data_IF_188546854218
#
_entry.id   IF_188546854218
#
_cell.length_a   1.000
_cell.length_b   1.000
_cell.length_c   1.000
_cell.angle_alpha   90.00
_cell.angle_beta   90.00
_cell.angle_gamma   90.00
#
_symmetry.space_group_name_H-M   'P 1'
#
loop_
_entity.id
_entity.type
_entity.pdbx_description
1 polymer ?
#
# COMPACT_ATOMS: atom_id res chain seq x y z
N UNK A 1 8.85 -18.28 1.84
CA UNK A 1 9.21 -16.58 1.40
C UNK A 1 8.07 -15.72 1.59
N UNK A 2 6.57 -15.71 0.83
CA UNK A 2 5.85 -14.90 0.69
C UNK A 2 5.27 -14.63 1.87
N UNK A 3 5.12 -15.71 3.17
CA UNK A 3 4.54 -15.89 4.41
C UNK A 3 5.55 -14.75 5.31
N UNK A 4 6.98 -15.02 5.05
CA UNK A 4 8.11 -14.18 6.11
C UNK A 4 7.72 -12.39 5.77
N UNK A 5 7.47 -12.03 4.25
CA UNK A 5 7.67 -10.61 4.33
C UNK A 5 6.20 -10.04 4.71
N UNK A 6 5.00 -10.94 4.67
CA UNK A 6 3.57 -10.63 4.69
C UNK A 6 3.33 -10.70 6.67
N UNK A 7 4.03 -11.84 7.09
CA UNK A 7 4.26 -11.70 8.50
C UNK A 7 4.95 -10.33 9.44
N UNK A 8 6.03 -10.06 8.65
CA UNK A 8 6.91 -8.88 9.18
C UNK A 8 5.69 -7.74 9.03
N UNK A 9 5.62 -7.35 7.60
CA UNK A 9 4.43 -5.98 7.18
C UNK A 9 3.19 -6.28 8.02
N UNK A 10 2.53 -7.27 8.20
CA UNK A 10 1.53 -7.89 9.78
C UNK A 10 1.83 -7.45 10.89
N UNK A 11 3.11 -7.58 11.17
CA UNK A 11 3.70 -7.07 12.67
C UNK A 11 3.53 -6.00 12.87
N UNK A 12 4.27 -4.91 11.82
CA UNK A 12 4.85 -3.54 11.53
C UNK A 12 2.65 -3.07 11.40
N UNK A 13 1.98 -3.93 10.49
CA UNK A 13 1.00 -2.99 10.71
C UNK A 13 0.10 -3.12 12.28
N UNK A 14 0.21 -4.51 12.91
CA UNK A 14 -0.63 -4.57 14.09
C UNK A 14 0.18 -3.56 15.40
N UNK A 15 1.23 -2.60 15.18
CA UNK A 15 2.02 -2.00 16.21
C UNK A 15 1.60 -0.38 15.52
N UNK A 16 1.12 -0.41 14.21
CA UNK A 16 0.86 0.72 13.70
C UNK A 16 -0.44 0.93 14.18
N UNK A 17 -1.68 -0.14 13.76
CA UNK A 17 -3.00 -0.54 14.31
C UNK A 17 -2.89 0.59 15.97
N UNK A 18 -2.04 0.03 16.57
CA UNK A 18 -2.16 0.15 18.06
C UNK A 18 -1.61 2.05 18.29
N UNK A 19 -0.91 2.55 17.58
CA UNK A 19 -0.83 3.77 17.50
C UNK A 19 -1.71 4.46 17.11
N UNK A 20 -2.49 4.17 15.64
CA UNK A 20 -3.67 4.43 14.79
C UNK A 20 -4.91 5.11 15.83
N UNK A 21 -4.81 3.75 16.96
CA UNK A 21 -6.42 3.47 17.99
C UNK A 21 -5.94 4.94 19.15
N UNK A 22 -4.87 4.42 19.42
CA UNK A 22 -4.37 5.58 20.51
C UNK A 22 -4.42 6.83 19.93
N UNK A 23 -4.26 7.22 19.11
CA UNK A 23 -4.04 8.82 18.15
C UNK A 23 -5.77 8.94 17.88
N UNK A 24 -6.45 8.16 16.97
CA UNK A 24 -7.94 8.39 17.11
C UNK A 24 -8.74 8.69 18.10
N UNK A 25 -8.78 7.52 19.48
CA UNK A 25 -8.91 7.92 20.63
C UNK A 25 -9.05 9.33 21.31
N UNK A 26 -7.35 9.87 21.39
CA UNK A 26 -7.31 10.93 21.62
C UNK A 26 -7.69 12.27 21.11
N UNK A 27 -7.89 12.12 19.58
CA UNK A 27 -9.14 13.26 19.10
C UNK A 27 -9.92 12.63 18.86
N UNK A 28 -10.81 11.62 19.18
CA UNK A 28 -12.32 11.55 19.81
C UNK A 28 -12.51 12.63 21.04
N UNK A 29 -11.15 11.70 21.98
CA UNK A 29 -12.22 12.52 23.62
C UNK A 29 -11.85 14.45 23.29
N UNK A 30 -11.10 15.06 22.85
CA UNK A 30 -10.95 16.19 22.36
C UNK A 30 -11.79 16.56 21.54
N UNK A 31 -12.16 16.29 20.65
CA UNK A 31 -13.52 16.62 19.95
C UNK A 31 -14.72 16.68 20.82
N UNK A 32 -14.81 15.76 21.54
CA UNK A 32 -15.89 15.81 22.87
C UNK A 32 -16.12 16.79 23.42
N UNK A 33 -14.91 16.97 24.04
CA UNK A 33 -14.82 18.74 24.47
C UNK A 33 -14.54 19.74 23.69
N UNK A 34 -14.09 19.87 22.43
CA UNK A 34 -14.41 20.81 21.56
C UNK A 34 -13.14 21.45 21.12
N UNK A 35 -12.07 21.17 21.77
CA UNK A 35 -10.80 21.69 21.49
C UNK A 35 -9.74 20.73 22.66
N UNK A 36 -8.76 20.77 21.72
CA UNK A 36 -7.08 20.07 22.32
C UNK A 36 -6.74 20.11 23.67
N UNK A 37 -7.07 20.07 24.46
CA UNK A 37 -7.03 20.55 25.98
C UNK A 37 -5.75 19.92 26.89
N UNK A 38 -5.21 18.35 26.16
CA UNK A 38 -4.12 17.58 26.66
C UNK A 38 -2.85 18.43 26.78
N UNK A 39 -2.46 19.56 26.20
CA UNK A 39 -0.98 20.53 25.71
C UNK A 39 -0.54 19.96 25.37
N UNK A 40 0.49 21.20 24.95
CA UNK A 40 1.63 20.94 23.83
C UNK A 40 2.11 19.52 23.48
N UNK A 41 3.01 19.15 24.74
CA UNK A 41 3.41 17.59 24.73
C UNK A 41 2.64 16.52 23.99
N UNK A 42 1.42 16.40 24.43
CA UNK A 42 0.22 15.28 23.71
C UNK A 42 -0.14 15.75 22.37
N UNK A 43 0.19 16.94 21.98
CA UNK A 43 -0.30 17.11 20.42
C UNK A 43 1.11 16.99 19.79
N UNK A 44 2.25 17.35 19.59
CA UNK A 44 3.34 17.13 19.53
C UNK A 44 3.44 15.31 19.44
N UNK A 45 2.73 14.20 20.26
CA UNK A 45 3.66 13.29 20.17
C UNK A 45 2.00 12.86 19.63
N UNK A 46 0.71 13.06 19.57
CA UNK A 46 -0.59 13.00 18.62
C UNK A 46 0.14 12.78 17.64
N UNK A 47 0.99 13.50 16.90
CA UNK A 47 0.62 14.41 15.41
C UNK A 47 2.20 13.52 15.03
N UNK A 48 3.19 13.14 15.70
CA UNK A 48 4.13 12.52 15.74
C UNK A 48 3.69 10.91 15.52
N UNK A 49 2.89 10.16 16.13
CA UNK A 49 2.83 8.64 16.11
C UNK A 49 1.72 8.97 14.81
N UNK A 50 1.11 9.95 14.14
CA UNK A 50 0.14 9.88 13.53
C UNK A 50 1.02 9.89 12.26
N UNK A 51 2.53 10.71 12.04
CA UNK A 51 3.18 10.93 11.00
C UNK A 51 3.64 9.57 11.01
N UNK A 52 4.49 8.93 11.64
CA UNK A 52 5.05 7.84 11.87
C UNK A 52 3.97 6.72 11.32
N UNK A 53 2.95 6.76 11.49
CA UNK A 53 2.29 5.56 11.33
C UNK A 53 1.92 5.52 9.74
N UNK A 54 1.48 7.05 9.03
CA UNK A 54 1.63 7.03 7.61
C UNK A 54 2.66 6.94 6.88
N UNK A 55 3.49 7.42 7.25
CA UNK A 55 5.14 7.15 6.69
C UNK A 55 5.43 5.82 6.44
N UNK A 56 5.05 5.09 7.97
CA UNK A 56 5.65 3.76 7.71
C UNK A 56 4.99 3.09 6.56
N UNK A 57 3.77 2.96 7.04
CA UNK A 57 2.59 2.48 5.85
C UNK A 57 2.67 2.82 3.91
N UNK A 58 2.99 4.11 3.58
CA UNK A 58 3.58 4.80 2.29
C UNK A 58 4.89 4.16 1.94
N UNK A 59 5.58 3.70 3.18
CA UNK A 59 6.78 2.48 2.22
C UNK A 59 6.82 1.59 2.95
N UNK A 60 5.65 0.61 3.35
CA UNK A 60 6.00 -0.52 3.30
C UNK A 60 4.74 -1.19 2.23
N UNK A 61 3.95 -0.47 1.69
CA UNK A 61 3.30 -0.19 0.60
C UNK A 61 4.31 -0.40 -0.81
N UNK A 62 5.33 0.59 -0.89
CA UNK A 62 6.41 0.81 -2.05
C UNK A 62 7.36 -0.39 -1.64
N UNK A 63 7.31 -0.90 -0.53
CA UNK A 63 8.91 -1.66 -0.97
C UNK A 63 8.11 -3.01 -1.38
N UNK A 64 7.05 -3.33 -0.81
CA UNK A 64 6.14 -4.30 -1.12
C UNK A 64 5.78 -4.95 -2.70
N UNK A 65 5.64 -3.01 -3.29
CA UNK A 65 5.18 -3.14 -4.47
C UNK A 65 6.89 -3.83 -5.20
N UNK A 66 7.37 -2.97 -5.08
CA UNK A 66 9.35 -3.34 -5.07
C UNK A 66 9.51 -5.08 -5.01
N UNK A 67 9.16 -5.24 -3.80
CA UNK A 67 9.57 -7.32 -3.69
C UNK A 67 8.81 -7.80 -4.87
N UNK A 68 7.52 -7.65 -5.02
CA UNK A 68 7.02 -8.90 -5.99
C UNK A 68 6.95 -8.03 -7.53
N UNK A 69 7.84 -6.72 -7.74
CA UNK A 69 8.43 -6.28 -9.39
C UNK A 69 9.79 -7.78 -8.98
N UNK A 70 10.25 -7.51 -8.38
CA UNK A 70 11.64 -8.17 -8.17
C UNK A 70 11.43 -9.55 -8.34
N UNK A 71 10.75 -10.11 -7.88
CA UNK A 71 10.51 -11.41 -7.48
C UNK A 71 9.96 -12.31 -8.74
N UNK A 72 8.97 -11.12 -9.35
CA UNK A 72 8.16 -11.90 -10.60
C UNK A 72 8.39 -11.60 -11.96
N UNK A 73 9.24 -10.15 -12.03
CA UNK A 73 9.93 -9.92 -13.36
C UNK A 73 11.14 -9.91 -13.47
N UNK A 74 11.71 -10.12 -12.15
CA UNK A 74 13.96 -10.41 -12.09
C UNK A 74 13.91 -11.58 -11.24
N UNK A 75 13.58 -12.49 -11.89
CA UNK A 75 14.07 -14.12 -11.67
C UNK A 75 15.76 -14.15 -11.51
N UNK A 76 16.54 -13.16 -10.38
CA UNK A 76 18.15 -12.89 -9.77
C UNK A 76 18.79 -14.43 -9.50
N UNK A 77 18.63 -15.21 -11.07
CA UNK A 77 19.28 -16.51 -10.87
C UNK A 77 19.42 -17.59 -9.21
N UNK A 78 20.55 -17.49 -8.61
CA UNK A 78 20.29 -17.51 -7.67
C UNK A 78 20.20 -16.95 -6.04
N UNK A 79 20.04 -15.85 -6.44
CA UNK A 79 19.65 -15.05 -5.16
C UNK A 79 18.03 -14.93 -5.10
N UNK A 80 17.73 -15.86 -3.96
CA UNK A 80 16.29 -16.02 -2.97
C UNK A 80 16.21 -14.75 -2.16
N UNK A 81 15.42 -14.19 -2.41
CA UNK A 81 15.21 -12.85 -1.71
C UNK A 81 14.85 -14.29 -0.23
N UNK A 82 15.06 -13.64 1.40
CA UNK A 82 15.17 -14.22 2.36
C UNK A 82 14.57 -13.68 3.46
N UNK A 83 14.15 -14.03 4.34
CA UNK A 83 13.66 -13.30 5.52
C UNK A 83 14.69 -12.06 5.94
N UNK A 84 15.92 -11.95 6.25
CA UNK A 84 16.77 -11.20 6.21
C UNK A 84 16.57 -10.23 5.28
N UNK A 85 15.76 -9.88 4.23
CA UNK A 85 15.88 -8.88 3.14
C UNK A 85 14.66 -8.78 3.66
N UNK A 86 13.44 -9.51 3.89
CA UNK A 86 11.94 -9.02 4.91
C UNK A 86 12.81 -7.70 5.92
N UNK A 87 13.03 -8.15 7.11
CA UNK A 87 13.54 -7.88 7.82
C UNK A 87 14.16 -6.53 7.82
N UNK A 88 15.09 -6.39 6.70
CA UNK A 88 16.22 -5.37 6.34
C UNK A 88 14.92 -3.94 5.91
N UNK A 89 13.80 -4.57 5.14
CA UNK A 89 12.55 -4.02 4.64
C UNK A 89 12.24 -3.15 5.62
N UNK A 90 11.46 -4.21 6.50
CA UNK A 90 10.82 -3.70 7.79
C UNK A 90 11.67 -2.65 8.74
N UNK A 91 13.04 -2.59 8.97
CA UNK A 91 13.60 -1.39 9.58
C UNK A 91 14.09 -0.49 8.98
N UNK A 92 13.55 -0.76 7.66
CA UNK A 92 14.30 0.64 6.91
C UNK A 92 13.17 1.42 6.64
N UNK A 93 11.35 0.61 6.27
CA UNK A 93 10.01 1.50 7.08
C UNK A 93 10.41 2.29 7.94
N UNK A 94 10.54 1.54 9.27
CA UNK A 94 10.65 2.21 10.30
C UNK A 94 11.71 3.42 10.64
N UNK A 95 12.81 3.46 9.94
CA UNK A 95 14.28 4.28 9.95
C UNK A 95 13.48 5.66 9.04
N UNK A 96 12.93 5.42 8.20
CA UNK A 96 12.09 6.22 7.45
C UNK A 96 11.16 6.86 8.50
N UNK A 97 10.22 6.26 8.92
CA UNK A 97 9.30 6.64 9.77
C UNK A 97 9.05 7.49 10.67
N UNK A 98 10.06 7.36 11.40
CA UNK A 98 10.64 7.99 12.71
C UNK A 98 12.15 9.01 12.25
N UNK A 99 12.27 8.70 11.58
CA UNK A 99 13.42 9.79 10.87
C UNK A 99 12.57 11.04 10.12
N UNK A 100 11.78 10.56 9.62
CA UNK A 100 11.22 11.90 8.85
C UNK A 100 10.22 12.74 9.99
N UNK A 101 9.29 12.05 10.78
CA UNK A 101 8.51 12.68 11.65
C UNK A 101 9.56 12.85 12.91
N UNK A 102 10.82 13.23 13.24
CA UNK A 102 11.40 13.47 14.29
C UNK A 102 11.99 15.05 14.21
N UNK A 103 11.85 15.61 12.93
CA UNK A 103 13.08 16.69 12.79
C UNK A 103 11.90 18.22 13.99
N UNK A 104 10.59 17.83 13.79
CA UNK A 104 9.47 18.99 14.83
C UNK A 104 10.02 19.15 16.05
N UNK A 105 10.87 17.32 16.74
CA UNK A 105 11.43 17.75 17.88
C UNK A 105 12.50 18.48 18.48
N UNK A 106 13.19 18.36 16.98
CA UNK A 106 14.97 19.12 16.89
C UNK A 106 14.54 20.61 16.45
N UNK A 107 13.34 21.42 16.41
CA UNK A 107 13.42 22.66 16.13
C UNK A 107 13.52 22.90 14.26
N UNK A 108 13.06 21.85 13.62
CA UNK A 108 12.74 21.67 12.07
C UNK A 108 11.17 21.57 12.16
N UNK A 109 10.56 22.57 11.92
CA UNK A 109 9.53 22.72 12.10
C UNK A 109 8.22 22.54 13.57
N UNK A 110 7.14 22.40 13.98
CA UNK A 110 6.88 22.24 15.08
C UNK A 110 4.91 21.49 14.66
N UNK A 111 4.70 20.47 15.32
CA UNK A 111 3.39 20.09 15.64
C UNK A 111 2.71 21.13 16.67
N UNK A 112 1.02 21.18 15.82
CA UNK A 112 0.39 22.25 16.07
C UNK A 112 -1.08 21.83 15.86
N UNK A 113 -2.42 22.39 16.65
CA UNK A 113 -3.79 21.69 16.36
C UNK A 113 -3.87 22.30 14.75
N UNK A 114 -4.58 21.23 14.07
CA UNK A 114 -4.90 21.60 12.99
C UNK A 114 -6.74 21.64 12.58
N UNK A 115 -7.57 21.96 11.54
CA UNK A 115 -8.51 21.96 11.19
C UNK A 115 -9.66 22.87 12.45
N UNK A 116 -10.16 21.81 13.32
CA UNK A 116 -11.20 22.33 14.03
C UNK A 116 -10.43 21.82 15.35
N UNK A 117 -9.29 22.20 15.66
CA UNK A 117 -8.40 22.59 17.06
C UNK A 117 -8.31 20.94 17.76
N UNK A 118 -8.83 20.16 17.85
CA UNK A 118 -8.94 18.94 18.05
C UNK A 118 -8.54 17.60 17.47
N UNK A 119 -7.44 17.84 16.90
CA UNK A 119 -5.75 17.02 16.14
C UNK A 119 -4.83 17.85 16.09
N UNK A 120 -3.88 16.91 16.01
CA UNK A 120 -2.56 17.66 15.81
C UNK A 120 -1.86 17.04 14.43
N UNK A 121 -1.57 18.41 14.08
CA UNK A 121 -0.72 17.78 12.52
C UNK A 121 0.58 18.90 12.55
N UNK A 122 1.31 18.55 11.69
CA UNK A 122 2.68 19.87 11.10
C UNK A 122 2.17 20.99 10.79
N UNK A 123 2.70 22.16 11.26
CA UNK A 123 2.71 23.47 10.88
C UNK A 123 3.08 23.71 9.29
N UNK A 124 2.18 23.81 8.61
CA UNK A 124 1.63 24.37 7.45
C UNK A 124 1.04 25.51 7.13
N UNK A 125 0.64 26.44 8.47
CA UNK A 125 0.32 27.34 8.34
C UNK A 125 1.22 28.89 8.43
N UNK A 126 2.02 28.88 8.98
CA UNK A 126 2.80 29.65 9.85
C UNK A 126 3.50 30.46 8.61
N UNK A 127 4.32 29.52 7.67
CA UNK A 127 5.24 29.88 6.58
C UNK A 127 5.93 30.45 7.64
N UNK A 128 6.85 29.90 8.43
CA UNK A 128 7.49 30.10 9.28
C UNK A 128 9.13 30.13 9.12
N UNK A 129 9.88 31.47 8.39
CA UNK A 129 11.13 30.75 8.08
C UNK A 129 12.50 30.57 8.88
N UNK A 130 12.10 30.95 10.39
CA UNK A 130 13.25 30.68 11.16
C UNK A 130 12.73 28.90 11.74
N UNK A 131 11.81 28.48 11.48
CA UNK A 131 11.86 26.83 12.35
C UNK A 131 11.49 25.99 10.77
N UNK A 132 11.49 27.10 9.86
CA UNK A 132 11.62 26.20 7.75
C UNK A 132 10.18 25.41 7.90
N UNK A 133 9.13 25.88 8.16
CA UNK A 133 7.83 25.00 8.06
C UNK A 133 7.68 24.86 6.99
N UNK A 134 7.45 25.39 5.94
CA UNK A 134 7.39 25.55 4.41
C UNK A 134 8.37 24.14 4.17
N UNK A 135 9.99 24.42 4.13
CA UNK A 135 10.76 23.30 3.78
C UNK A 135 10.52 21.84 4.41
N UNK A 136 10.32 21.86 5.38
CA UNK A 136 9.51 20.83 6.32
C UNK A 136 8.34 20.10 5.30
N UNK A 137 7.50 21.01 5.23
CA UNK A 137 6.15 20.49 4.19
C UNK A 137 6.69 19.84 3.21
N UNK A 138 7.73 20.36 2.03
CA UNK A 138 8.10 19.97 1.11
C UNK A 138 8.75 18.87 1.59
N UNK A 139 9.64 18.15 2.04
CA UNK A 139 10.08 17.13 2.96
C UNK A 139 9.10 16.26 2.79
N UNK A 140 8.52 16.49 3.81
CA UNK A 140 6.99 15.64 4.04
C UNK A 140 6.06 15.09 2.69
N UNK A 141 6.03 15.84 2.10
CA UNK A 141 5.24 15.80 0.17
C UNK A 141 6.38 15.16 -0.58
N UNK A 142 7.51 15.10 -0.28
CA UNK A 142 8.58 14.14 -1.21
C UNK A 142 8.51 12.77 -0.29
N UNK A 143 8.95 12.78 0.97
CA UNK A 143 9.45 11.30 1.38
C UNK A 143 8.18 10.86 1.98
N UNK A 144 6.63 11.23 1.77
CA UNK A 144 5.43 10.26 2.35
C UNK A 144 4.49 9.78 1.40
N UNK A 145 4.94 10.97 0.20
CA UNK A 145 3.57 10.71 -1.42
C UNK A 145 4.51 10.16 -2.81
N UNK A 146 5.70 11.54 -2.68
CA UNK A 146 6.26 11.21 -4.10
C UNK A 146 7.11 10.82 -4.17
N UNK A 147 7.95 9.90 -3.51
CA UNK A 147 8.61 9.40 -3.27
C UNK A 147 8.12 7.79 -2.91
N UNK A 148 7.63 7.20 -2.16
CA UNK A 148 6.43 6.10 -2.32
C UNK A 148 5.62 6.01 -3.58
N UNK A 149 5.26 6.80 -3.91
CA UNK A 149 4.42 6.57 -5.27
C UNK A 149 4.93 6.41 -6.72
N UNK A 150 6.42 7.03 -6.79
CA UNK A 150 6.69 6.52 -7.78
C UNK A 150 7.90 5.05 -7.76
N UNK A 151 7.93 5.00 -7.12
CA UNK A 151 8.24 3.53 -6.76
C UNK A 151 7.23 2.38 -7.16
N UNK A 152 6.05 2.63 -6.54
CA UNK A 152 4.98 1.60 -6.44
C UNK A 152 4.50 2.22 -8.02
N UNK A 153 3.88 2.92 -8.79
CA UNK A 153 3.76 3.32 -10.13
C UNK A 153 4.79 2.79 -10.97
N UNK A 154 6.30 2.81 -10.61
CA UNK A 154 6.95 1.74 -11.28
C UNK A 154 7.56 0.81 -11.23
N UNK A 155 7.52 0.29 -10.18
CA UNK A 155 7.80 -1.27 -9.96
C UNK A 155 6.20 -2.22 -10.54
N UNK A 156 5.22 -1.30 -10.05
CA UNK A 156 3.88 -1.77 -10.94
C UNK A 156 3.73 -1.63 -12.52
N UNK A 157 4.29 -0.71 -12.99
CA UNK A 157 4.01 -0.71 -15.01
C UNK A 157 5.17 -1.69 -15.56
N UNK A 158 6.39 -1.94 -14.59
CA UNK A 158 7.24 -3.07 -15.23
C UNK A 158 6.75 -4.70 -14.83
N UNK A 159 5.75 -4.38 -13.53
CA UNK A 159 4.96 -5.66 -13.49
C UNK A 159 4.11 -6.10 -14.69
N UNK A 160 2.97 -5.19 -14.94
CA UNK A 160 1.85 -5.50 -15.38
C UNK A 160 2.64 -5.59 -17.09
N UNK A 161 3.61 -4.83 -17.39
CA UNK A 161 4.32 -5.25 -18.57
C UNK A 161 4.69 -6.47 -18.98
N UNK A 162 5.31 -7.10 -17.51
CA UNK A 162 5.92 -8.46 -17.66
C UNK A 162 4.87 -9.85 -17.93
N UNK A 163 3.78 -9.12 -16.81
CA UNK A 163 2.26 -9.97 -16.86
C UNK A 163 1.85 -10.14 -18.37
N UNK A 164 1.48 -9.21 -18.96
CA UNK A 164 0.83 -9.44 -20.52
C UNK A 164 1.35 -9.78 -20.98
N UNK A 165 3.42 -9.76 -21.06
CA UNK A 165 4.34 -10.41 -22.06
C UNK A 165 3.71 -11.95 -22.15
N UNK A 166 3.43 -12.56 -20.74
CA UNK A 166 3.47 -14.44 -20.22
C UNK A 166 2.53 -14.11 -21.15
N UNK A 167 1.06 -13.51 -20.60
CA UNK A 167 -0.47 -13.34 -21.16
C UNK A 167 -0.37 -14.17 -22.77
N UNK A 168 0.35 -12.61 -23.26
CA UNK A 168 0.06 -12.73 -25.05
C UNK A 168 1.11 -14.29 -25.42
N UNK A 169 2.06 -15.08 -24.44
CA UNK A 169 2.75 -16.21 -25.04
C UNK A 169 1.78 -17.22 -24.72
N UNK A 170 1.19 -16.98 -23.47
CA UNK A 170 -0.23 -18.38 -23.52
C UNK A 170 -1.78 -18.34 -23.30
N UNK A 171 -1.61 -17.43 -24.82
CA UNK A 171 -3.32 -17.06 -24.74
C UNK A 171 -4.52 -18.34 -24.74
N UNK A 172 -4.29 -19.33 -24.52
CA UNK A 172 -4.94 -20.12 -24.72
C UNK A 172 -5.43 -20.77 -23.40
N UNK A 173 -4.62 -20.25 -22.65
CA UNK A 173 -5.01 -20.64 -20.37
C UNK A 173 -6.21 -19.47 -20.25
N UNK A 174 -7.13 -19.54 -20.14
CA UNK A 174 -7.82 -18.97 -18.99
C UNK A 174 -7.83 -18.65 -17.96
N UNK A 175 -7.21 -19.36 -17.06
CA UNK A 175 -6.53 -19.45 -16.08
C UNK A 175 -5.58 -18.43 -15.84
N UNK A 176 -4.88 -18.56 -16.36
CA UNK A 176 -3.63 -17.25 -16.42
C UNK A 176 -4.33 -16.13 -16.69
N UNK A 177 -5.63 -15.84 -17.42
CA UNK A 177 -6.24 -14.32 -17.38
C UNK A 177 -6.93 -13.75 -16.37
N UNK A 178 -7.40 -15.14 -15.43
CA UNK A 178 -8.17 -14.58 -14.51
C UNK A 178 -7.11 -14.24 -13.29
N UNK A 179 -5.92 -15.02 -13.26
CA UNK A 179 -4.67 -15.08 -12.45
C UNK A 179 -4.38 -13.18 -12.38
N UNK A 180 -4.15 -12.84 -13.41
CA UNK A 180 -4.01 -11.54 -14.26
C UNK A 180 -4.88 -10.39 -13.66
N UNK A 181 -5.43 -10.21 -14.13
CA UNK A 181 -7.11 -9.67 -13.63
C UNK A 181 -7.06 -9.23 -11.87
N UNK A 182 -7.00 -10.75 -10.94
CA UNK A 182 -6.99 -10.70 -9.62
C UNK A 182 -5.90 -9.74 -9.46
N UNK A 183 -4.66 -10.18 -9.65
CA UNK A 183 -3.42 -9.44 -9.13
C UNK A 183 -3.57 -8.17 -9.47
N UNK A 184 -3.65 -7.25 -10.94
CA UNK A 184 -4.18 -5.87 -11.42
C UNK A 184 -5.13 -5.66 -10.58
N UNK A 185 -6.36 -6.16 -10.10
CA UNK A 185 -7.53 -5.76 -9.38
C UNK A 185 -7.04 -5.36 -7.84
N UNK A 186 -5.84 -5.67 -7.56
CA UNK A 186 -5.13 -5.72 -5.80
C UNK A 186 -4.49 -4.31 -6.20
N UNK A 187 -3.86 -4.15 -6.85
CA UNK A 187 -2.69 -3.44 -6.49
C UNK A 187 -3.58 -1.80 -6.97
N UNK A 188 -4.66 -1.60 -8.30
CA UNK A 188 -4.76 -0.68 -8.65
C UNK A 188 -6.23 -0.23 -7.18
N UNK A 189 -6.62 -0.93 -6.35
CA UNK A 189 -7.17 -0.74 -5.25
C UNK A 189 -6.56 -0.34 -3.88
N UNK A 190 -4.94 -0.64 -4.04
CA UNK A 190 -4.06 -0.44 -2.34
C UNK A 190 -3.28 1.34 -3.25
N UNK A 191 -3.22 1.58 -4.79
CA UNK A 191 -2.60 2.32 -5.23
C UNK A 191 -3.60 3.42 -5.19
N UNK A 192 -5.02 3.32 -5.37
CA UNK A 192 -6.29 4.06 -5.06
C UNK A 192 -6.50 4.35 -3.90
N UNK A 193 -5.79 3.40 -3.35
CA UNK A 193 -6.87 3.60 -1.24
C UNK A 193 -5.60 4.49 -0.48
N UNK A 194 -4.26 4.44 -1.33
CA UNK A 194 -2.97 5.22 -0.73
C UNK A 194 -3.45 6.81 -1.45
N UNK A 195 -3.39 7.04 -2.73
CA UNK A 195 -3.93 8.31 -3.50
C UNK A 195 -5.50 9.19 -2.55
N UNK A 196 -6.35 8.40 -2.64
CA UNK A 196 -7.43 9.15 -1.28
C UNK A 196 -7.10 9.09 -0.14
N UNK A 197 -6.73 8.25 0.41
CA UNK A 197 -6.24 8.91 2.35
C UNK A 197 -5.26 9.84 2.01
N UNK A 198 -3.82 9.98 1.41
CA UNK A 198 -3.16 11.07 1.21
C UNK A 198 -2.89 12.22 0.17
N UNK A 199 -3.64 12.17 -0.60
CA UNK A 199 -3.46 13.24 -1.68
C UNK A 199 -4.54 14.23 -1.29
N UNK A 200 -5.57 14.12 -0.93
CA UNK A 200 -6.42 15.40 0.04
C UNK A 200 -5.35 16.27 0.63
N UNK A 201 -5.24 15.34 1.95
CA UNK A 201 -4.01 15.95 2.99
C UNK A 201 -2.72 16.83 2.44
N UNK A 202 -1.63 16.32 1.41
CA UNK A 202 -1.54 16.64 0.54
C UNK A 202 -1.93 18.25 -0.06
N UNK A 203 -2.22 17.92 -0.72
CA UNK A 203 -2.78 19.18 -1.57
C UNK A 203 -3.33 20.04 -0.86
N UNK A 204 -4.01 20.12 0.41
CA UNK A 204 -4.37 20.94 1.37
C UNK A 204 -2.98 21.50 2.17
N UNK A 205 -2.19 21.05 2.36
CA UNK A 205 -1.12 21.12 2.91
C UNK A 205 0.01 22.43 2.03
N UNK A 206 -0.06 21.99 1.09
CA UNK A 206 0.54 22.47 -0.32
C UNK A 206 0.06 23.92 -0.86
N UNK A 207 -1.70 24.28 -0.75
CA UNK A 207 -2.55 25.33 -0.99
C UNK A 207 -2.40 25.85 0.44
N UNK A 208 -2.23 25.82 1.20
CA UNK A 208 -2.19 26.42 3.02
C UNK A 208 -0.53 26.97 2.63
N UNK A 209 0.51 26.21 2.41
CA UNK A 209 2.08 26.55 2.43
C UNK A 209 2.13 27.65 1.40
N UNK A 210 1.81 27.59 0.29
CA UNK A 210 2.15 28.93 -0.87
C UNK A 210 1.00 29.84 -1.35
N UNK A 211 -0.36 29.23 -0.56
CA UNK A 211 -1.34 30.37 -1.00
C UNK A 211 -1.32 31.87 -0.21
N UNK A 212 -0.80 33.17 -1.00
CA UNK A 212 -0.99 34.15 -0.63
C UNK A 212 -2.35 35.10 0.14
N UNK A 213 -3.33 34.36 0.04
CA UNK A 213 -4.22 34.79 1.06
C UNK A 213 -4.30 34.66 2.10
N UNK A 214 -4.66 36.24 2.92
CA UNK A 214 -4.68 36.18 4.38
C UNK A 214 -5.76 35.34 5.33
N UNK A 215 -6.86 35.22 4.54
CA UNK A 215 -8.22 34.78 5.07
C UNK A 215 -8.51 33.35 4.90
N UNK A 216 -7.58 32.31 4.93
CA UNK A 216 -7.51 31.49 5.22
C UNK A 216 -8.45 30.33 5.94
N UNK A 217 -9.89 29.86 5.63
CA UNK A 217 -10.51 28.60 6.50
C UNK A 217 -10.02 27.75 7.13
N UNK A 218 -8.80 27.80 8.06
CA UNK A 218 -8.31 26.80 8.50
C UNK A 218 -9.37 25.67 8.82
N UNK A 219 -10.90 25.33 9.23
CA UNK A 219 -11.71 24.18 9.17
C UNK A 219 -11.61 23.66 7.78
N UNK A 220 -11.14 23.83 6.49
CA UNK A 220 -11.13 23.11 5.55
C UNK A 220 -10.41 21.94 5.28
N UNK A 221 -9.32 21.96 6.60
CA UNK A 221 -7.94 20.37 6.66
C UNK A 221 -8.48 19.92 7.45
N UNK A 222 -9.87 20.16 8.05
CA UNK A 222 -10.15 18.66 9.13
C UNK A 222 -11.18 17.59 8.12
N UNK A 223 -11.39 17.74 6.60
CA UNK A 223 -12.16 16.54 5.75
C UNK A 223 -10.52 15.93 5.58
N UNK A 224 -9.88 16.78 4.98
CA UNK A 224 -8.38 15.47 4.39
C UNK A 224 -7.84 15.29 5.55
N UNK A 225 -7.83 15.91 7.06
CA UNK A 225 -7.36 15.01 7.76
C UNK A 225 -7.78 13.97 8.25
N UNK A 226 -9.61 14.01 8.01
CA UNK A 226 -10.14 12.55 8.31
C UNK A 226 -9.57 11.48 7.34
N UNK A 227 -9.61 11.58 6.24
CA UNK A 227 -9.22 10.91 5.07
C UNK A 227 -8.25 10.48 5.34
N UNK A 228 -6.92 11.20 6.19
CA UNK A 228 -5.31 10.46 6.34
C UNK A 228 -5.67 9.58 7.70
N UNK A 229 -6.17 10.35 8.95
CA UNK A 229 -6.22 9.32 9.82
C UNK A 229 -7.35 8.03 10.13
N UNK A 230 -7.87 8.08 8.89
CA UNK A 230 -9.21 6.55 8.42
C UNK A 230 -7.92 5.26 8.20
N UNK A 231 -7.64 6.05 7.34
CA UNK A 231 -6.34 5.10 6.21
C UNK A 231 -5.92 3.64 7.16
N UNK A 232 -5.82 3.93 8.75
CA UNK A 232 -5.39 3.10 9.42
C UNK A 232 -6.52 2.09 9.50
N UNK A 233 -7.44 2.36 9.23
CA UNK A 233 -8.79 0.86 9.38
C UNK A 233 -8.96 0.64 7.39
N UNK A 234 -9.09 1.44 6.79
CA UNK A 234 -9.21 0.57 4.88
C UNK A 234 -8.40 -0.06 4.70
N UNK A 235 -7.04 0.45 4.56
CA UNK A 235 -5.57 -0.70 4.19
C UNK A 235 -5.52 -1.58 4.85
N UNK A 236 -6.14 -2.57 6.11
CA UNK A 236 -5.86 -3.72 6.30
C UNK A 236 -7.16 -4.46 5.94
N UNK A 237 -8.12 -3.51 6.11
CA UNK A 237 -9.55 -3.85 5.63
C UNK A 237 -9.52 -4.58 3.67
N UNK A 238 -8.75 -3.62 2.94
CA UNK A 238 -8.20 -4.16 2.00
C UNK A 238 -7.23 -5.37 1.71
N UNK A 239 -6.37 -5.25 2.32
CA UNK A 239 -5.54 -6.38 2.50
C UNK A 239 -6.35 -7.87 2.71
N UNK A 240 -6.89 -7.75 3.79
CA UNK A 240 -8.12 -8.55 4.27
C UNK A 240 -8.77 -9.32 3.11
N UNK A 241 -9.63 -8.66 2.79
CA UNK A 241 -10.66 -8.40 1.53
C UNK A 241 -10.24 -9.59 0.33
N UNK A 242 -8.69 -8.73 -0.28
CA UNK A 242 -8.12 -9.08 -1.28
C UNK A 242 -6.94 -10.26 -1.20
N UNK A 243 -6.28 -10.57 -0.13
CA UNK A 243 -5.49 -11.62 -0.06
C UNK A 243 -6.39 -12.90 -0.20
N UNK A 244 -6.28 -14.02 -1.46
CA UNK A 244 -6.90 -15.07 -1.79
C UNK A 244 -6.66 -15.97 -0.06
N UNK A 245 -5.43 -15.61 -0.17
CA UNK A 245 -5.17 -16.86 1.23
C UNK A 245 -5.68 -16.78 2.27
N UNK A 246 -5.94 -15.40 2.74
CA UNK A 246 -6.90 -14.61 4.07
C UNK A 246 -8.29 -15.23 3.59
N UNK A 247 -8.94 -15.01 2.64
CA UNK A 247 -10.61 -15.78 2.14
C UNK A 247 -10.25 -17.24 2.07
N UNK A 248 -9.30 -18.09 1.85
CA UNK A 248 -9.57 -19.40 2.02
C UNK A 248 -9.42 -19.75 3.20
N UNK A 249 -9.12 -19.01 4.45
CA UNK A 249 -9.03 -19.69 5.82
C UNK A 249 -9.89 -18.48 6.49
N UNK A 250 -10.94 -18.04 5.81
CA UNK A 250 -11.84 -17.18 7.09
C UNK A 250 -12.99 -17.58 6.83
N UNK A 251 -13.65 -17.56 8.39
CA UNK A 251 -14.84 -17.95 8.11
C UNK A 251 -15.74 -18.50 7.90
N UNK A 252 -16.53 -19.43 7.13
CA UNK A 252 -17.39 -19.81 6.55
C UNK A 252 -18.21 -18.31 6.31
N UNK A 253 -19.04 -17.62 6.71
CA UNK A 253 -19.98 -16.85 6.52
C UNK A 253 -19.85 -15.65 5.94
N UNK A 254 -18.45 -15.30 5.53
CA UNK A 254 -17.82 -14.59 4.96
C UNK A 254 -17.63 -14.72 3.33
N UNK A 255 -17.57 -16.05 2.88
CA UNK A 255 -17.45 -17.03 1.80
C UNK A 255 -18.55 -16.65 0.86
N UNK A 256 -19.25 -16.78 1.86
CA UNK A 256 -20.90 -17.23 1.26
C UNK A 256 -21.76 -16.01 0.64
N UNK A 257 -21.74 -14.86 1.36
CA UNK A 257 -21.81 -13.15 0.69
C UNK A 257 -21.11 -13.12 -0.46
N UNK A 258 -20.35 -13.64 -1.00
CA UNK A 258 -19.55 -13.10 -1.90
C UNK A 258 -20.18 -14.50 -3.63
N UNK A 259 -20.21 -15.58 -2.66
CA UNK A 259 -21.36 -16.48 -3.72
C UNK A 259 -21.93 -16.40 -4.50
N UNK A 260 -23.32 -15.41 -3.92
CA UNK A 260 -24.32 -15.26 -4.04
C UNK A 260 -23.93 -14.11 -5.44
N UNK A 261 -22.76 -12.92 -5.31
CA UNK A 261 -22.46 -12.67 -6.64
C UNK A 261 -22.21 -13.19 -7.90
N UNK A 262 -21.39 -14.16 -7.86
CA UNK A 262 -21.18 -15.53 -8.66
C UNK A 262 -22.11 -16.14 -9.29
N UNK A 263 -23.62 -16.30 -8.87
CA UNK A 263 -24.65 -17.11 -8.65
C UNK A 263 -25.50 -16.53 -10.05
N UNK A 264 -24.98 -15.31 -10.87
CA UNK A 264 -26.55 -14.43 -11.36
C UNK A 264 -25.90 -14.89 -13.05
N UNK A 265 -25.16 -15.85 -13.24
CA UNK A 265 -24.78 -16.39 -15.03
C UNK A 265 -24.78 -17.91 -15.00
N UNK A 266 -25.34 -18.41 -15.36
CA UNK A 266 -25.62 -19.84 -16.13
C UNK A 266 -25.71 -19.55 -17.39
N UNK A 267 -24.67 -19.49 -18.49
CA UNK A 267 -25.21 -19.89 -19.81
C UNK A 267 -24.52 -20.89 -19.82
N UNK A 268 -25.14 -22.25 -20.34
CA UNK A 268 -25.40 -23.35 -20.74
C UNK A 268 -24.72 -23.43 -21.89
N UNK A 269 -23.53 -24.26 -22.41
CA UNK A 269 -23.12 -25.01 -23.88
C UNK A 269 -23.23 -26.29 -23.72
N UNK A 270 -24.11 -26.95 -23.84
CA UNK A 270 -23.99 -28.27 -24.42
C UNK A 270 -23.26 -28.49 -25.58
N UNK A 271 -22.22 -29.32 -25.36
CA UNK A 271 -21.77 -30.37 -27.07
C UNK A 271 -22.29 -30.67 -27.76
N UNK A 272 -22.31 -30.87 -28.84
CA UNK A 272 -22.35 -31.92 -29.43
C UNK A 272 -21.91 -33.37 -29.73
N UNK A 273 -21.61 -34.66 -29.40
CA UNK A 273 -21.28 -35.88 -29.39
C UNK A 273 -20.57 -35.70 -29.80
N UNK A 274 -19.21 -37.04 -30.31
CA UNK A 274 -18.57 -37.54 -31.46
C UNK A 274 -18.03 -38.57 -30.71
N UNK A 275 -18.29 -39.87 -31.27
CA UNK A 275 -17.86 -41.48 -30.75
C UNK A 275 -16.34 -41.73 -32.00
N UNK A 276 -15.59 -42.02 -31.29
CA UNK A 276 -14.64 -42.96 -31.98
C UNK A 276 -13.76 -43.55 -31.21
N UNK A 277 -14.01 -45.23 -31.74
CA UNK A 277 -13.38 -46.39 -30.91
C UNK A 277 -12.16 -46.36 -30.04
N UNK A 278 -11.73 -47.99 -29.81
CA UNK A 278 -10.25 -48.11 -28.80
C UNK A 278 -9.14 -48.71 -29.35
N UNK A 279 -7.47 -47.73 -29.26
CA UNK A 279 -7.18 -48.72 -29.69
C UNK A 279 -5.90 -48.79 -28.63
N UNK A 280 -5.19 -50.38 -28.77
CA UNK A 280 -4.23 -50.75 -27.85
C UNK A 280 -2.60 -49.47 -27.20
N UNK A 281 -2.27 -49.82 -26.55
CA UNK A 281 -1.24 -49.19 -25.83
C UNK A 281 0.31 -49.70 -26.58
N UNK A 282 1.69 -49.07 -27.26
CA UNK A 282 2.77 -49.27 -27.00
C UNK A 282 3.77 -48.27 -26.92
N UNK A 283 4.49 -49.22 -25.72
CA UNK A 283 6.02 -49.12 -24.82
C UNK A 283 6.62 -47.86 -26.06
N UNK A 284 7.12 -46.78 -25.30
CA UNK A 284 8.48 -46.22 -25.41
C UNK A 284 8.98 -44.69 -25.40
N UNK A 285 9.28 -44.31 -23.93
CA UNK A 285 10.45 -43.13 -24.24
C UNK A 285 10.14 -41.98 -24.21
N UNK A 286 10.17 -40.97 -23.49
CA UNK A 286 10.84 -39.99 -23.47
C UNK A 286 10.74 -38.92 -21.99
N UNK A 287 11.41 -38.78 -20.87
CA UNK A 287 11.44 -38.23 -19.96
C UNK A 287 11.92 -36.76 -20.50
N UNK A 288 11.17 -35.92 -21.00
CA UNK A 288 12.24 -34.24 -21.24
C UNK A 288 12.06 -33.77 -19.78
N UNK A 289 13.70 -34.07 -19.73
CA UNK A 289 14.33 -32.94 -18.83
C UNK A 289 14.25 -31.58 -19.18
N UNK A 290 13.45 -30.58 -17.93
CA UNK A 290 13.41 -29.00 -18.30
C UNK A 290 14.91 -28.35 -18.25
N UNK A 291 15.79 -28.68 -19.65
CA UNK A 291 16.79 -28.17 -19.68
C UNK A 291 16.68 -26.52 -20.14
N UNK A 292 16.59 -25.34 -19.52
CA UNK A 292 16.56 -24.02 -19.82
C UNK A 292 18.25 -23.87 -20.02
N UNK A 293 18.50 -23.49 -21.13
CA UNK A 293 19.74 -23.43 -21.43
C UNK A 293 19.99 -21.81 -21.80
N UNK A 294 20.24 -20.75 -21.39
CA UNK A 294 20.93 -19.55 -21.76
C UNK A 294 22.04 -19.34 -22.62
N UNK A 295 21.45 -19.05 -23.89
CA UNK A 295 22.75 -18.66 -24.73
C UNK A 295 21.54 -19.20 -26.38
N UNK A 296 21.61 -17.76 -26.94
CA UNK A 296 22.95 -16.71 -27.80
C UNK A 296 21.94 -15.70 -27.97
N UNK A 297 22.54 -14.54 -27.62
CA UNK A 297 23.83 -13.88 -28.03
C UNK A 297 22.97 -13.37 -29.83
N UNK A 298 22.77 -12.03 -29.58
CA UNK A 298 23.04 -10.87 -30.99
C UNK A 298 24.33 -11.10 -31.76
N UNK A 299 24.14 -10.91 -33.00
CA UNK A 299 23.56 -10.12 -33.69
C UNK A 299 22.87 -10.38 -35.58
N UNK A 300 22.04 -9.36 -35.84
CA UNK A 300 21.82 -8.76 -36.90
C UNK A 300 20.83 -7.86 -36.91
#
# INVERSE_FOLDING_TARGET
>A
FFHSSFLGMFYSWNALWSSAVLSTTLVFVCSARGYYFLGYTMCALEAAMGAVAGLVTSWSLAMLSLERYLVICKPFGAFKFGSSHAAGAVVFTWFMGVGCASPPFFGWSRYIPEGLGCACGPDWYTNDQELGTTSYMYFLLITCFCMPLSIIIFSYSQLLGALRAVAAQQAESASTQKAEKEVSRMIIVMVGSFVTCYAPYALTGLWFANSPEVNKDYRLVTIPAFFSKSSCVYNPLIYAFMNKQVRTNAPTEMRDMNSDTERLAPVSIRGPEAVMQPSKPRRGTRRLLCRVTAADLVPL
#
